data_IF_812141940084
#
_entry.id   IF_812141940084
#
_cell.length_a   1.000
_cell.length_b   1.000
_cell.length_c   1.000
_cell.angle_alpha   90.00
_cell.angle_beta   90.00
_cell.angle_gamma   90.00
#
_symmetry.space_group_name_H-M   'P 1'
#
loop_
_entity.id
_entity.type
_entity.pdbx_description
1 polymer ?
#
# COMPACT_ATOMS: atom_id res chain seq x y z
N UNK A 1 18.11 -46.01 -10.22
CA UNK A 1 17.31 -46.44 -8.77
C UNK A 1 17.25 -44.89 -8.20
N UNK A 2 16.34 -44.35 -8.84
CA UNK A 2 16.30 -42.79 -7.68
C UNK A 2 15.74 -43.06 -6.44
N UNK A 3 16.17 -42.68 -5.53
CA UNK A 3 15.93 -42.58 -3.97
C UNK A 3 14.85 -41.15 -3.91
N UNK A 4 13.88 -41.38 -3.70
CA UNK A 4 13.64 -39.88 -3.21
C UNK A 4 13.38 -39.89 -1.63
N UNK A 5 14.67 -39.17 -1.01
CA UNK A 5 15.12 -38.97 0.17
C UNK A 5 13.24 -37.88 1.08
N UNK A 6 13.24 -38.39 2.20
CA UNK A 6 12.00 -37.48 3.27
C UNK A 6 12.82 -35.90 2.47
N UNK A 7 11.22 -35.15 2.71
CA UNK A 7 11.46 -33.56 2.23
C UNK A 7 12.68 -32.92 3.52
N UNK A 8 13.74 -32.79 3.23
CA UNK A 8 14.85 -31.57 3.54
C UNK A 8 14.37 -30.71 4.62
N UNK A 9 14.85 -31.03 6.33
CA UNK A 9 14.34 -30.11 7.37
C UNK A 9 14.42 -28.33 6.57
N UNK A 10 15.43 -28.09 6.01
CA UNK A 10 16.26 -27.02 5.58
C UNK A 10 15.61 -26.46 4.48
N UNK A 11 14.37 -27.43 3.59
CA UNK A 11 13.59 -26.50 2.68
C UNK A 11 12.59 -26.01 3.43
N UNK A 12 13.35 -24.37 3.23
CA UNK A 12 11.96 -23.00 3.43
C UNK A 12 10.92 -23.15 2.37
N UNK A 13 9.63 -23.07 2.64
CA UNK A 13 8.79 -22.72 1.83
C UNK A 13 8.88 -21.40 1.71
N UNK A 14 9.24 -20.81 0.46
CA UNK A 14 9.12 -19.21 0.13
C UNK A 14 7.51 -18.96 0.18
N UNK A 15 6.88 -18.33 1.45
CA UNK A 15 6.36 -17.90 1.96
C UNK A 15 5.88 -16.72 0.76
N UNK A 16 4.35 -16.47 0.93
CA UNK A 16 3.73 -15.34 0.24
C UNK A 16 3.16 -14.47 1.26
N UNK A 17 3.43 -13.28 1.33
CA UNK A 17 2.70 -12.37 2.35
C UNK A 17 1.27 -12.97 2.95
N UNK A 18 0.95 -12.74 1.72
CA UNK A 18 -0.37 -13.41 1.51
C UNK A 18 -1.16 -14.98 1.58
N UNK A 19 -0.99 -15.78 2.19
CA UNK A 19 -1.19 -17.26 2.28
C UNK A 19 -2.55 -17.31 1.43
N UNK A 20 -3.34 -16.52 1.85
CA UNK A 20 -4.86 -16.53 1.82
C UNK A 20 -5.80 -16.12 1.00
N UNK A 21 -4.42 -15.06 0.09
CA UNK A 21 -5.19 -14.27 -0.82
C UNK A 21 -5.95 -13.27 -0.96
N UNK A 22 -6.15 -13.06 0.47
CA UNK A 22 -7.06 -12.03 1.03
C UNK A 22 -6.51 -10.23 0.57
N UNK A 23 -5.51 -9.92 0.24
CA UNK A 23 -4.84 -9.00 -0.21
C UNK A 23 -6.08 -8.48 -1.08
N UNK A 24 -6.29 -9.61 -2.38
CA UNK A 24 -6.11 -9.17 -3.29
C UNK A 24 -8.21 -8.97 -3.42
N UNK A 25 -9.13 -9.72 -2.62
CA UNK A 25 -10.58 -9.80 -2.44
C UNK A 25 -10.45 -8.16 -1.54
N UNK A 26 -9.54 -8.01 -0.79
CA UNK A 26 -9.77 -6.46 -0.17
C UNK A 26 -9.51 -5.37 -1.35
N UNK A 27 -8.65 -5.78 -2.12
CA UNK A 27 -8.51 -4.43 -2.73
C UNK A 27 -9.49 -4.36 -3.82
N UNK A 28 -10.24 -5.38 -4.10
CA UNK A 28 -11.49 -5.67 -5.52
C UNK A 28 -12.54 -4.48 -4.20
N UNK A 29 -12.67 -4.86 -3.46
CA UNK A 29 -13.47 -4.19 -2.43
C UNK A 29 -13.57 -2.61 -2.33
N UNK A 30 -12.26 -2.59 -1.81
CA UNK A 30 -11.82 -0.92 -1.54
C UNK A 30 -11.48 -0.34 -2.45
N UNK A 31 -11.22 -0.74 -3.79
CA UNK A 31 -11.34 -0.15 -5.17
C UNK A 31 -12.78 0.41 -6.07
N UNK A 32 -13.72 0.11 -4.60
CA UNK A 32 -14.81 -0.17 -5.34
C UNK A 32 -15.80 1.56 -5.06
N UNK A 33 -14.46 2.25 -3.95
CA UNK A 33 -14.66 3.04 -3.67
C UNK A 33 -14.01 4.16 -4.12
N UNK A 34 -12.70 3.73 -3.88
CA UNK A 34 -11.76 4.44 -4.11
C UNK A 34 -10.42 3.74 -5.00
N UNK A 35 -10.40 4.12 -6.06
CA UNK A 35 -10.28 3.90 -7.35
C UNK A 35 -8.42 3.51 -7.51
N UNK A 36 -7.96 4.82 -7.30
CA UNK A 36 -6.49 4.70 -8.06
C UNK A 36 -5.40 5.00 -6.98
N UNK A 37 -5.94 4.68 -6.27
CA UNK A 37 -4.88 4.79 -4.67
C UNK A 37 -3.99 3.42 -4.60
N UNK A 38 -2.88 3.51 -4.35
CA UNK A 38 -2.56 2.17 -3.98
C UNK A 38 -1.70 1.85 -2.36
N UNK A 39 -1.32 0.73 -1.57
CA UNK A 39 -1.31 0.79 -0.61
C UNK A 39 0.12 1.44 -0.04
N UNK A 40 0.82 2.33 -0.59
CA UNK A 40 1.90 2.65 -0.80
C UNK A 40 2.44 4.06 -0.93
N UNK A 41 0.88 4.73 -1.96
CA UNK A 41 1.57 5.77 -2.03
C UNK A 41 0.16 6.97 -1.89
N UNK A 42 1.22 7.58 -0.57
CA UNK A 42 0.30 8.44 0.52
C UNK A 42 1.30 9.87 0.77
N UNK A 43 2.03 10.17 -0.02
CA UNK A 43 3.04 11.28 0.27
C UNK A 43 2.96 12.13 -0.67
N UNK A 44 2.38 13.37 -0.55
CA UNK A 44 2.66 14.68 -2.26
C UNK A 44 3.61 14.68 -2.44
N UNK A 45 4.45 14.68 -1.88
CA UNK A 45 6.17 15.40 -2.13
C UNK A 45 6.33 14.09 -3.09
N UNK A 46 5.74 13.14 -2.99
CA UNK A 46 6.30 12.06 -4.39
C UNK A 46 5.68 12.27 -5.04
N UNK A 47 4.21 12.04 -5.14
CA UNK A 47 3.56 12.82 -6.83
C UNK A 47 4.19 14.66 -6.79
N UNK A 48 4.55 15.47 -6.57
CA UNK A 48 4.88 16.33 -6.72
C UNK A 48 6.20 16.26 -7.47
N UNK A 49 7.69 15.36 -6.62
CA UNK A 49 8.46 14.73 -7.67
C UNK A 49 8.00 14.27 -9.40
N UNK A 50 6.84 13.14 -9.32
CA UNK A 50 6.33 12.82 -10.43
C UNK A 50 6.13 13.34 -11.34
N UNK A 51 5.51 14.49 -10.94
CA UNK A 51 4.67 15.86 -11.74
C UNK A 51 5.81 16.40 -12.11
N UNK A 52 6.96 16.97 -11.30
CA UNK A 52 8.01 17.33 -11.82
C UNK A 52 8.60 16.77 -12.80
N UNK A 53 9.01 15.18 -12.91
CA UNK A 53 9.98 14.48 -13.70
C UNK A 53 8.82 14.19 -15.22
N UNK A 54 7.83 14.00 -15.28
CA UNK A 54 7.21 14.10 -16.28
C UNK A 54 7.26 15.62 -17.35
N UNK A 55 7.01 16.40 -16.36
CA UNK A 55 6.99 17.88 -17.09
C UNK A 55 8.76 17.80 -18.01
N UNK A 56 9.79 18.24 -17.02
CA UNK A 56 11.04 17.90 -17.51
C UNK A 56 11.31 16.75 -18.67
N UNK A 57 10.54 15.65 -18.60
CA UNK A 57 10.73 14.69 -19.56
C UNK A 57 10.00 15.41 -21.15
N UNK A 58 8.94 16.26 -20.66
CA UNK A 58 8.34 17.00 -22.15
C UNK A 58 9.09 18.03 -22.47
N UNK A 59 9.48 18.80 -21.38
CA UNK A 59 10.16 20.09 -21.93
C UNK A 59 11.63 19.68 -22.88
N UNK A 60 12.00 19.22 -21.96
CA UNK A 60 13.76 18.50 -22.56
C UNK A 60 13.77 17.30 -23.84
N UNK A 61 12.03 17.12 -23.85
CA UNK A 61 12.00 15.76 -25.01
C UNK A 61 12.67 14.28 -24.74
N UNK A 62 12.85 14.12 -23.25
CA UNK A 62 13.81 13.23 -23.02
C UNK A 62 12.77 11.74 -23.58
N UNK A 63 14.06 11.02 -24.31
CA UNK A 63 13.42 9.71 -24.72
C UNK A 63 12.81 8.91 -23.74
N UNK A 64 11.45 7.87 -24.48
CA UNK A 64 10.96 7.16 -23.50
C UNK A 64 12.33 6.22 -22.85
N UNK A 65 12.92 5.53 -23.57
CA UNK A 65 14.52 4.71 -23.06
C UNK A 65 14.93 4.47 -22.09
N UNK A 66 15.36 6.64 -21.89
CA UNK A 66 16.15 7.42 -20.90
C UNK A 66 15.47 7.74 -20.18
N UNK A 67 13.99 7.82 -19.99
CA UNK A 67 13.06 7.96 -19.00
C UNK A 67 13.24 7.94 -17.61
N UNK A 68 13.22 6.47 -17.34
CA UNK A 68 13.83 6.21 -15.75
C UNK A 68 15.15 6.11 -15.37
N UNK A 69 16.39 6.23 -16.73
CA UNK A 69 17.43 6.17 -16.20
C UNK A 69 17.73 7.72 -15.76
N UNK A 70 17.13 8.33 -16.21
CA UNK A 70 17.19 9.91 -16.10
C UNK A 70 16.24 10.22 -14.29
N UNK A 71 14.87 9.45 -14.32
CA UNK A 71 14.30 9.65 -13.22
C UNK A 71 14.67 8.69 -12.18
N UNK A 72 15.53 8.04 -12.22
CA UNK A 72 16.67 7.44 -10.51
C UNK A 72 17.69 8.67 -10.03
N UNK A 73 18.14 9.28 -11.36
CA UNK A 73 19.41 10.62 -10.66
C UNK A 73 18.15 11.74 -10.09
N UNK A 74 16.69 11.86 -11.13
CA UNK A 74 16.28 13.23 -10.36
C UNK A 74 15.66 12.82 -9.05
N UNK A 75 15.60 11.11 -8.60
CA UNK A 75 15.03 11.14 -7.54
C UNK A 75 15.76 11.41 -6.41
N UNK A 76 16.94 10.33 -6.28
CA UNK A 76 18.07 10.32 -5.71
C UNK A 76 18.15 12.26 -5.33
N UNK A 77 18.18 13.13 -6.33
CA UNK A 77 18.63 14.44 -6.08
C UNK A 77 17.81 14.96 -5.22
N UNK A 78 16.29 14.72 -5.27
CA UNK A 78 14.90 14.80 -4.42
C UNK A 78 14.99 14.43 -3.13
N UNK A 79 15.77 13.15 -2.68
CA UNK A 79 15.87 12.32 -2.05
C UNK A 79 16.97 13.53 -1.16
N UNK A 80 18.27 13.64 -1.67
CA UNK A 80 18.70 14.61 -0.77
C UNK A 80 18.35 15.98 -0.32
N UNK A 81 17.63 16.80 -1.44
CA UNK A 81 16.62 17.43 -1.15
C UNK A 81 15.72 17.34 -0.12
N UNK A 82 14.95 16.64 0.11
CA UNK A 82 13.83 16.57 0.96
C UNK A 82 14.82 16.60 2.66
N UNK A 83 15.83 15.27 2.78
CA UNK A 83 16.58 15.58 3.70
C UNK A 83 17.21 16.68 4.45
N UNK A 84 17.88 17.81 3.32
CA UNK A 84 18.38 19.22 3.24
C UNK A 84 16.94 19.90 4.11
N UNK A 85 16.10 19.92 3.62
CA UNK A 85 14.87 20.35 4.02
C UNK A 85 14.38 20.21 5.46
N UNK A 86 13.97 19.30 5.62
CA UNK A 86 14.02 18.43 7.19
C UNK A 86 14.40 17.32 7.66
N UNK A 87 15.14 16.57 8.29
CA UNK A 87 16.18 15.59 8.72
C UNK A 87 15.53 15.27 9.36
N UNK A 88 14.24 15.49 10.19
CA UNK A 88 13.39 14.20 10.97
C UNK A 88 12.44 13.63 10.04
N UNK A 89 11.94 14.20 8.31
CA UNK A 89 11.37 13.52 7.22
C UNK A 89 11.75 12.57 7.41
N UNK A 90 10.30 11.52 7.35
CA UNK A 90 11.10 9.47 6.55
C UNK A 90 10.45 9.31 5.35
N UNK A 91 11.27 8.93 4.51
CA UNK A 91 10.95 8.15 3.24
C UNK A 91 11.78 7.06 2.99
N UNK A 92 11.68 6.47 1.80
CA UNK A 92 12.39 5.23 1.21
C UNK A 92 13.06 5.82 0.71
N UNK A 93 14.14 4.87 1.45
CA UNK A 93 15.67 4.80 1.04
C UNK A 93 16.36 6.35 2.18
N UNK A 94 15.58 6.88 3.01
CA UNK A 94 16.09 7.78 4.49
C UNK A 94 17.19 7.51 4.45
N UNK A 95 17.76 6.23 5.26
CA UNK A 95 18.79 5.62 5.94
C UNK A 95 19.91 5.50 5.30
N UNK A 96 19.92 5.13 3.93
CA UNK A 96 20.97 5.40 2.98
C UNK A 96 21.12 6.85 2.98
N UNK A 97 20.65 7.82 2.36
CA UNK A 97 20.81 9.52 2.10
C UNK A 97 21.41 9.93 3.86
N UNK A 98 20.56 9.94 4.74
CA UNK A 98 21.61 10.05 6.08
C UNK A 98 23.30 9.74 5.98
N UNK A 99 23.21 8.70 5.69
CA UNK A 99 24.53 7.63 5.61
C UNK A 99 25.50 8.51 4.40
N UNK A 100 25.26 8.38 3.51
CA UNK A 100 25.79 9.29 2.32
C UNK A 100 26.09 10.81 2.77
N UNK A 101 24.89 11.51 2.90
CA UNK A 101 25.30 13.26 3.39
C UNK A 101 26.40 13.15 4.71
N UNK A 102 26.29 12.26 5.60
CA UNK A 102 27.15 11.98 6.85
C UNK A 102 28.94 11.81 6.58
N UNK A 103 28.61 11.18 5.23
CA UNK A 103 30.23 10.34 4.56
C UNK A 103 31.20 11.00 4.15
N UNK A 104 30.28 11.95 3.66
CA UNK A 104 30.89 12.73 1.63
C UNK A 104 30.66 13.79 1.86
N UNK A 105 31.59 14.80 1.57
CA UNK A 105 31.41 16.15 0.79
C UNK A 105 30.53 16.39 -0.24
N UNK A 106 30.86 15.38 -0.94
CA UNK A 106 29.97 15.24 -2.28
C UNK A 106 29.04 14.48 -2.42
N UNK A 107 27.46 14.70 -2.80
CA UNK A 107 26.59 13.82 -3.36
C UNK A 107 26.59 13.66 -4.55
N UNK A 108 26.96 12.26 -4.69
CA UNK A 108 26.61 11.64 -6.02
C UNK A 108 25.43 10.91 -6.23
N UNK A 109 25.41 11.54 -7.74
CA UNK A 109 23.88 10.83 -8.38
C UNK A 109 24.38 10.05 -9.39
N UNK A 110 23.88 8.80 -9.40
CA UNK A 110 24.48 7.80 -10.41
C UNK A 110 23.13 6.65 -10.63
N UNK A 111 22.94 6.23 -11.49
CA UNK A 111 21.77 4.99 -12.32
C UNK A 111 22.45 3.60 -10.99
N UNK A 112 24.08 3.95 -11.08
CA UNK A 112 24.69 2.71 -9.97
C UNK A 112 24.59 2.71 -8.08
N UNK A 113 24.29 3.93 -7.90
CA UNK A 113 24.60 4.99 -6.64
C UNK A 113 23.07 4.86 -5.71
N UNK A 114 22.55 3.72 -6.05
CA UNK A 114 21.13 3.67 -5.59
C UNK A 114 20.52 4.22 -4.45
N UNK A 115 19.55 4.82 -3.88
CA UNK A 115 19.08 5.13 -2.35
C UNK A 115 18.77 3.83 -1.43
N UNK A 116 18.27 2.64 -2.67
CA UNK A 116 17.69 1.48 -2.01
C UNK A 116 18.29 0.72 -3.21
N UNK A 117 18.00 -0.66 -2.23
CA UNK A 117 18.54 -1.98 -3.26
C UNK A 117 17.77 -2.59 -4.32
N UNK A 118 16.86 -1.60 -4.92
CA UNK A 118 16.28 -1.70 -6.27
C UNK A 118 15.40 -0.11 -6.15
N UNK A 119 15.86 0.84 -6.95
CA UNK A 119 15.14 2.03 -7.16
C UNK A 119 14.14 1.81 -7.95
N UNK A 120 14.06 1.09 -8.82
CA UNK A 120 12.91 1.27 -9.90
C UNK A 120 11.41 0.70 -9.09
N UNK A 121 11.68 -1.02 -8.02
CA UNK A 121 10.89 -1.28 -7.87
C UNK A 121 10.04 -0.58 -6.49
N UNK A 122 10.97 -0.16 -5.27
CA UNK A 122 11.12 0.55 -4.11
C UNK A 122 11.08 1.89 -4.32
N UNK A 123 11.17 2.84 -5.15
CA UNK A 123 11.67 3.90 -5.14
C UNK A 123 10.13 5.05 -5.43
N UNK A 124 9.72 6.07 -5.70
CA UNK A 124 8.90 6.54 -6.00
C UNK A 124 8.43 6.34 -7.45
N UNK A 125 9.17 5.61 -8.28
CA UNK A 125 8.49 5.41 -9.72
C UNK A 125 7.86 3.92 -9.39
N UNK A 126 8.39 3.33 -8.81
CA UNK A 126 7.62 1.80 -8.50
C UNK A 126 6.15 1.87 -7.86
N UNK A 127 6.21 2.84 -7.34
CA UNK A 127 4.60 3.02 -5.92
C UNK A 127 3.76 4.08 -6.70
N UNK A 128 4.67 4.98 -6.92
CA UNK A 128 3.44 6.16 -7.53
C UNK A 128 3.20 6.10 -9.40
N UNK A 129 4.11 5.79 -9.91
CA UNK A 129 3.87 5.53 -11.48
C UNK A 129 2.34 4.94 -12.23
N UNK A 130 2.18 3.80 -11.10
CA UNK A 130 0.89 3.42 -11.70
C UNK A 130 -0.28 4.47 -11.20
N UNK A 131 -0.48 4.69 -9.93
CA UNK A 131 -1.58 5.75 -9.15
C UNK A 131 -1.56 6.98 -10.23
N UNK A 132 -0.45 7.42 -10.61
CA UNK A 132 -0.25 8.50 -11.52
C UNK A 132 -0.78 8.98 -12.71
N UNK A 133 -0.96 7.27 -13.58
CA UNK A 133 -1.42 7.23 -14.91
C UNK A 133 -2.43 7.08 -14.80
N UNK A 134 -3.42 5.83 -13.63
CA UNK A 134 -4.86 5.91 -13.74
C UNK A 134 -5.33 7.56 -13.03
N UNK A 135 -4.54 7.94 -12.43
CA UNK A 135 -5.15 9.25 -11.94
C UNK A 135 -5.08 10.48 -13.27
N UNK A 136 -4.70 10.06 -14.51
CA UNK A 136 -4.83 10.97 -15.64
C UNK A 136 -4.21 12.34 -15.61
N UNK A 137 -3.10 12.27 -14.66
CA UNK A 137 -2.49 13.77 -14.09
C UNK A 137 -2.03 14.50 -15.55
N UNK A 138 -1.74 14.06 -16.48
CA UNK A 138 -0.84 14.36 -17.99
C UNK A 138 -2.49 14.85 -18.46
N UNK A 139 -3.93 14.50 -18.18
CA UNK A 139 -4.89 14.98 -19.08
C UNK A 139 -5.48 16.15 -18.80
N UNK A 140 -4.63 16.75 -17.30
CA UNK A 140 -5.76 18.03 -16.63
C UNK A 140 -4.85 19.45 -17.63
N UNK A 141 -5.92 19.62 -17.86
CA UNK A 141 -5.38 21.18 -18.66
C UNK A 141 -4.32 21.89 -18.79
N UNK A 142 -4.23 22.14 -17.10
CA UNK A 142 -3.79 23.13 -16.49
C UNK A 142 -2.23 22.64 -15.81
N UNK A 143 -2.14 20.98 -15.73
CA UNK A 143 -0.66 20.20 -15.09
C UNK A 143 0.50 20.71 -15.79
N UNK A 144 0.48 20.20 -17.38
CA UNK A 144 1.49 21.16 -17.84
C UNK A 144 2.43 22.62 -17.77
N UNK A 145 1.32 23.31 -17.69
CA UNK A 145 1.46 25.06 -17.23
C UNK A 145 1.67 25.04 -15.81
N UNK A 146 1.43 24.17 -15.10
CA UNK A 146 1.61 24.52 -14.00
C UNK A 146 2.82 24.53 -13.02
N UNK A 147 3.21 23.07 -13.82
CA UNK A 147 4.52 22.40 -13.17
C UNK A 147 6.09 23.12 -14.22
N UNK A 148 5.69 23.87 -15.32
CA UNK A 148 6.63 24.55 -16.41
C UNK A 148 6.75 25.66 -16.01
N UNK A 149 5.65 26.32 -15.04
CA UNK A 149 6.20 27.61 -14.70
C UNK A 149 6.62 27.70 -13.01
N UNK A 150 6.78 26.53 -12.38
CA UNK A 150 7.63 25.93 -11.36
C UNK A 150 8.72 25.44 -12.08
N UNK A 151 9.13 25.18 -12.80
CA UNK A 151 10.43 24.37 -12.96
C UNK A 151 10.87 25.75 -13.73
N UNK A 152 10.44 26.39 -14.40
CA UNK A 152 11.12 28.15 -14.91
C UNK A 152 11.60 29.29 -13.63
N UNK A 153 10.21 29.19 -12.77
CA UNK A 153 11.01 29.87 -12.00
C UNK A 153 12.44 29.28 -10.95
N UNK A 154 12.57 28.04 -11.08
CA UNK A 154 14.03 27.60 -10.44
C UNK A 154 15.45 27.35 -11.50
N UNK A 155 15.57 28.32 -11.44
CA UNK A 155 16.78 28.14 -12.68
C UNK A 155 17.78 27.25 -11.83
N UNK A 156 18.32 27.13 -10.70
CA UNK A 156 19.40 26.61 -10.75
C UNK A 156 19.19 25.08 -10.76
N UNK A 157 17.44 24.55 -10.52
CA UNK A 157 17.39 23.08 -10.63
C UNK A 157 17.10 23.34 -11.74
N UNK A 158 16.79 24.01 -13.06
CA UNK A 158 16.69 23.86 -14.09
C UNK A 158 18.30 23.01 -15.27
N UNK A 159 19.29 23.51 -14.57
CA UNK A 159 20.47 23.59 -15.34
C UNK A 159 20.88 22.52 -14.44
N UNK A 160 20.72 22.39 -13.33
CA UNK A 160 21.31 20.49 -12.80
C UNK A 160 20.48 19.40 -13.52
N UNK A 161 19.53 19.82 -13.68
CA UNK A 161 18.10 19.08 -14.33
C UNK A 161 19.15 18.36 -15.61
N UNK A 162 19.31 19.46 -17.14
CA UNK A 162 20.42 19.15 -18.03
C UNK A 162 21.47 18.36 -17.73
N UNK A 163 22.18 18.59 -17.05
CA UNK A 163 23.20 17.63 -16.50
C UNK A 163 23.13 16.33 -15.98
N UNK A 164 21.77 16.25 -15.47
CA UNK A 164 21.71 14.72 -14.75
C UNK A 164 20.60 13.91 -16.06
N UNK A 165 20.12 14.79 -16.88
CA UNK A 165 19.22 13.89 -18.00
C UNK A 165 19.96 12.80 -18.44
N UNK A 166 21.91 13.16 -19.12
CA UNK A 166 22.05 12.22 -19.71
C UNK A 166 23.63 11.34 -18.60
N UNK A 167 23.68 12.36 -18.00
CA UNK A 167 25.08 11.95 -17.12
C UNK A 167 24.82 11.92 -15.45
N UNK A 168 25.69 11.06 -14.68
CA UNK A 168 25.76 11.58 -13.56
C UNK A 168 26.50 12.63 -13.52
N UNK A 169 26.33 13.02 -11.87
CA UNK A 169 26.41 14.26 -10.98
C UNK A 169 27.06 13.58 -9.76
N UNK A 170 27.76 15.32 -9.51
CA UNK A 170 27.74 15.37 -8.09
C UNK A 170 27.28 17.00 -7.36
N UNK A 171 26.53 16.52 -6.91
CA UNK A 171 26.19 17.54 -5.73
C UNK A 171 26.85 18.36 -4.49
N UNK A 172 27.23 19.30 -4.05
CA UNK A 172 27.31 19.77 -2.98
C UNK A 172 26.31 20.05 -2.10
N UNK A 173 26.29 19.94 -0.79
CA UNK A 173 25.26 19.80 0.34
C UNK A 173 24.71 21.22 0.35
N UNK A 174 25.10 22.09 0.49
CA UNK A 174 24.84 23.61 -0.01
C UNK A 174 23.96 23.95 -1.17
N UNK A 175 23.92 23.32 -1.83
CA UNK A 175 23.55 23.27 -3.04
C UNK A 175 21.91 23.34 -3.07
N UNK A 176 21.77 22.15 -2.02
CA UNK A 176 19.57 21.58 -1.96
C UNK A 176 19.41 22.68 -1.29
N UNK A 177 19.88 23.47 -0.57
CA UNK A 177 19.31 24.72 -0.24
C UNK A 177 17.83 25.15 -1.84
N UNK A 178 19.03 25.41 -2.96
CA UNK A 178 18.42 26.28 -3.81
C UNK A 178 16.85 25.56 -4.63
N UNK A 179 16.91 23.91 -4.23
CA UNK A 179 16.15 23.05 -4.86
C UNK A 179 14.75 23.27 -4.08
N UNK A 180 14.64 23.55 -2.61
CA UNK A 180 13.60 23.20 -2.17
C UNK A 180 12.63 23.78 -2.49
N UNK A 181 11.92 24.50 -2.38
CA UNK A 181 11.00 25.59 -3.36
C UNK A 181 9.63 24.86 -4.01
N UNK A 182 10.68 23.73 -5.23
CA UNK A 182 10.28 22.75 -5.67
C UNK A 182 9.40 21.62 -4.82
N UNK A 183 9.15 21.67 -4.19
CA UNK A 183 8.63 20.45 -2.95
C UNK A 183 8.44 21.09 -1.84
N UNK A 184 8.18 22.15 -1.86
CA UNK A 184 7.13 22.42 -0.88
C UNK A 184 5.64 22.95 -0.99
N UNK A 185 4.84 23.09 -0.05
CA UNK A 185 3.47 23.03 0.51
C UNK A 185 2.79 23.21 -0.87
N UNK A 186 1.78 22.64 -1.59
CA UNK A 186 1.14 23.11 -3.13
C UNK A 186 0.59 24.70 -2.98
N UNK A 187 0.67 25.62 -4.01
CA UNK A 187 0.04 26.62 -3.76
C UNK A 187 -1.62 26.06 -4.17
N UNK A 188 -2.38 27.25 -4.22
CA UNK A 188 -4.06 26.94 -4.41
C UNK A 188 -3.99 26.11 -5.56
N UNK A 189 -3.35 26.33 -7.01
CA UNK A 189 -3.36 26.06 -8.19
C UNK A 189 -2.65 25.05 -7.87
N UNK A 190 -1.86 24.41 -7.52
CA UNK A 190 -1.28 23.01 -7.37
C UNK A 190 -2.31 22.10 -6.71
N UNK A 191 -2.80 22.91 -5.19
CA UNK A 191 -3.85 21.93 -4.45
C UNK A 191 -5.23 21.67 -5.04
N UNK A 192 -5.77 22.67 -5.73
CA UNK A 192 -7.15 22.13 -7.04
C UNK A 192 -6.68 21.10 -8.14
N UNK A 193 -5.39 20.88 -8.34
CA UNK A 193 -5.43 20.09 -9.03
C UNK A 193 -4.83 18.75 -8.43
N UNK A 194 -4.43 18.72 -7.49
CA UNK A 194 -4.04 17.16 -6.47
C UNK A 194 -5.37 16.78 -5.52
N UNK A 195 -6.28 17.84 -5.25
CA UNK A 195 -7.59 17.09 -4.91
C UNK A 195 -8.21 16.78 -6.00
N UNK A 196 -8.40 17.71 -7.16
CA UNK A 196 -9.31 16.97 -8.54
C UNK A 196 -8.41 15.16 -8.98
N UNK A 197 -7.27 15.15 -8.89
CA UNK A 197 -6.99 14.25 -9.42
C UNK A 197 -6.38 12.71 -8.32
N UNK A 198 -5.92 12.99 -7.08
CA UNK A 198 -6.02 12.68 -5.96
C UNK A 198 -6.75 11.91 -5.09
N UNK A 199 -8.00 12.87 -4.92
CA UNK A 199 -8.78 12.73 -4.08
C UNK A 199 -10.15 12.41 -4.61
N UNK A 200 -9.93 11.21 -5.77
CA UNK A 200 -11.12 10.97 -6.55
C UNK A 200 -11.94 9.80 -5.22
N UNK A 201 -13.35 9.61 -5.76
CA UNK A 201 -13.90 8.28 -5.51
C UNK A 201 -14.91 7.76 -6.69
N UNK A 202 -14.96 6.95 -6.71
CA UNK A 202 -16.05 6.57 -7.20
C UNK A 202 -17.89 7.20 -7.25
N UNK A 203 -17.88 7.61 -6.15
CA UNK A 203 -19.34 8.38 -5.82
C UNK A 203 -19.47 9.84 -6.06
N UNK A 204 -18.98 10.74 -6.95
CA UNK A 204 -18.63 11.57 -7.26
C UNK A 204 -18.05 13.07 -6.24
N UNK A 205 -17.12 12.75 -5.68
CA UNK A 205 -15.97 12.97 -4.58
C UNK A 205 -17.16 13.42 -3.07
N UNK A 206 -17.74 12.41 -2.58
CA UNK A 206 -18.82 12.59 -1.49
C UNK A 206 -17.79 11.99 -0.39
N UNK A 207 -17.13 11.34 -0.51
CA UNK A 207 -16.04 11.05 0.63
C UNK A 207 -15.35 12.31 0.83
N UNK A 208 -14.81 12.77 -0.32
CA UNK A 208 -14.25 14.22 -0.09
C UNK A 208 -14.85 15.49 0.81
N UNK A 209 -16.27 15.46 0.39
CA UNK A 209 -17.29 16.32 0.63
C UNK A 209 -17.34 16.37 1.82
N UNK A 210 -17.69 14.83 2.63
CA UNK A 210 -18.36 14.38 4.04
C UNK A 210 -16.40 14.74 4.74
N UNK A 211 -15.49 14.47 4.61
CA UNK A 211 -14.20 15.00 5.14
C UNK A 211 -14.44 16.60 5.47
N UNK A 212 -14.36 17.28 4.06
CA UNK A 212 -14.57 18.37 4.24
C UNK A 212 -15.32 18.93 5.38
N UNK A 213 -16.67 19.06 4.89
CA UNK A 213 -17.75 19.42 6.15
C UNK A 213 -18.08 18.88 7.11
N UNK A 214 -17.70 17.65 8.06
CA UNK A 214 -17.36 16.91 9.00
C UNK A 214 -16.09 16.94 9.73
N UNK A 215 -16.40 17.14 11.10
CA UNK A 215 -15.10 17.22 12.16
C UNK A 215 -15.70 15.70 13.01
N UNK A 216 -14.40 15.44 13.26
CA UNK A 216 -14.59 13.87 14.58
C UNK A 216 -13.87 12.53 14.03
N UNK A 217 -13.47 12.55 12.69
CA UNK A 217 -13.56 11.57 11.86
C UNK A 217 -12.09 11.17 12.53
N UNK A 218 -11.40 12.03 12.56
CA UNK A 218 -9.54 11.41 12.95
C UNK A 218 -8.79 10.41 13.76
N UNK A 219 -9.80 10.41 15.05
CA UNK A 219 -9.94 9.37 15.79
C UNK A 219 -10.15 8.19 15.76
N UNK A 220 -11.09 8.10 14.83
CA UNK A 220 -12.02 6.45 14.80
C UNK A 220 -11.29 5.84 13.87
N UNK A 221 -11.75 4.78 14.68
CA UNK A 221 -11.18 3.18 14.50
C UNK A 221 -11.69 2.68 12.99
N UNK A 222 -11.67 1.98 12.30
CA UNK A 222 -11.88 1.98 10.71
C UNK A 222 -13.36 1.62 10.80
N UNK A 223 -13.91 0.39 11.59
CA UNK A 223 -15.65 0.75 11.84
C UNK A 223 -15.63 2.02 11.74
N UNK A 224 -15.40 2.55 13.17
CA UNK A 224 -16.20 3.57 13.34
C UNK A 224 -16.02 4.54 12.42
N UNK A 225 -15.45 4.86 11.56
CA UNK A 225 -15.36 5.72 10.59
C UNK A 225 -16.01 5.93 9.51
N UNK A 226 -15.88 4.25 8.90
CA UNK A 226 -16.88 3.85 7.79
C UNK A 226 -18.26 4.19 8.48
N UNK A 227 -18.93 3.61 9.25
CA UNK A 227 -20.09 4.49 9.85
C UNK A 227 -20.47 5.25 10.19
N UNK A 228 -19.44 6.27 10.62
CA UNK A 228 -19.86 7.58 10.87
C UNK A 228 -19.64 7.98 8.87
N UNK A 229 -18.91 7.85 8.20
CA UNK A 229 -19.29 8.30 6.62
C UNK A 229 -20.75 8.22 6.26
N UNK A 230 -21.23 6.57 6.63
CA UNK A 230 -22.26 6.40 6.31
C UNK A 230 -23.56 7.04 6.98
N UNK A 231 -23.18 7.53 7.73
CA UNK A 231 -24.10 8.28 8.92
C UNK A 231 -24.59 9.78 8.19
N UNK A 232 -23.58 10.12 7.53
CA UNK A 232 -23.31 11.92 6.95
C UNK A 232 -23.58 11.68 5.17
N UNK A 233 -23.78 10.62 4.86
CA UNK A 233 -24.23 10.38 3.44
C UNK A 233 -25.68 9.79 2.90
N UNK A 234 -25.98 11.06 2.16
CA UNK A 234 -27.64 10.34 1.61
C UNK A 234 -27.20 9.72 0.26
N UNK A 235 -26.02 9.40 -0.35
CA UNK A 235 -25.90 8.59 -1.51
C UNK A 235 -26.21 7.20 -1.44
N UNK A 236 -26.91 6.69 -1.86
CA UNK A 236 -27.59 5.18 -1.59
C UNK A 236 -26.55 4.46 -2.18
N UNK A 237 -25.63 4.67 -3.21
CA UNK A 237 -24.34 3.93 -3.41
C UNK A 237 -23.11 4.34 -2.98
N UNK A 238 -22.62 5.21 -2.79
CA UNK A 238 -22.00 5.37 -1.33
C UNK A 238 -21.75 4.63 -0.23
N UNK A 239 -23.16 4.47 0.61
CA UNK A 239 -23.79 3.74 1.27
C UNK A 239 -23.52 2.58 1.22
N UNK A 240 -24.15 1.55 0.46
CA UNK A 240 -23.90 0.86 0.11
C UNK A 240 -22.50 0.08 -0.25
N UNK A 241 -21.37 0.46 -0.96
CA UNK A 241 -19.95 0.33 -0.99
C UNK A 241 -19.54 0.29 0.35
N UNK A 242 -19.78 1.20 1.31
CA UNK A 242 -19.17 1.30 2.39
C UNK A 242 -19.37 -0.29 3.47
N UNK A 243 -21.05 -0.10 3.57
CA UNK A 243 -21.38 -1.40 3.97
C UNK A 243 -21.09 -3.27 3.21
N UNK A 244 -21.01 -2.68 1.92
CA UNK A 244 -20.24 -4.02 1.76
C UNK A 244 -18.27 -4.36 1.82
N UNK A 245 -18.03 -3.03 2.06
CA UNK A 245 -16.28 -3.24 2.42
C UNK A 245 -15.63 -3.68 4.04
N UNK A 246 -17.20 -2.97 5.10
CA UNK A 246 -17.41 -3.60 6.03
C UNK A 246 -17.26 -4.92 6.30
N UNK A 247 -18.74 -5.50 5.63
CA UNK A 247 -18.93 -7.29 5.30
C UNK A 247 -18.02 -7.84 4.95
N UNK A 248 -17.00 -7.47 3.61
CA UNK A 248 -15.88 -8.04 2.90
C UNK A 248 -14.72 -8.32 4.46
N UNK A 249 -14.68 -7.13 5.12
CA UNK A 249 -13.28 -6.80 5.99
C UNK A 249 -13.68 -7.76 7.42
N UNK A 250 -14.53 -7.77 7.54
CA UNK A 250 -15.69 -8.70 8.96
C UNK A 250 -15.68 -10.08 8.92
N UNK A 251 -15.06 -10.35 7.16
CA UNK A 251 -15.38 -11.68 6.26
C UNK A 251 -14.03 -12.22 7.01
N UNK A 252 -13.12 -11.39 6.24
CA UNK A 252 -11.21 -12.05 5.75
C UNK A 252 -10.70 -11.74 6.63
N UNK A 253 -10.62 -10.78 7.55
CA UNK A 253 -9.72 -10.10 9.00
C UNK A 253 -9.97 -11.51 10.07
N UNK A 254 -10.44 -11.69 10.42
CA UNK A 254 -10.71 -12.97 11.30
C UNK A 254 -10.07 -14.22 11.07
N UNK A 255 -10.55 -14.90 9.94
CA UNK A 255 -10.22 -15.70 9.01
C UNK A 255 -8.47 -15.54 8.81
N UNK A 256 -8.03 -14.42 8.50
CA UNK A 256 -6.26 -14.68 8.52
C UNK A 256 -5.59 -14.79 9.88
N UNK A 257 -6.72 -13.52 11.27
CA UNK A 257 -6.24 -14.05 12.23
C UNK A 257 -6.28 -15.48 13.02
N UNK A 258 -7.05 -16.12 12.59
CA UNK A 258 -7.38 -17.80 12.67
C UNK A 258 -6.16 -18.20 12.14
N UNK A 259 -5.84 -18.27 11.16
CA UNK A 259 -4.69 -18.48 10.12
C UNK A 259 -3.21 -18.25 10.47
N UNK A 260 -2.78 -17.31 11.09
CA UNK A 260 -1.87 -16.69 11.66
C UNK A 260 -1.34 -16.89 12.91
N UNK A 261 -2.54 -17.42 14.29
CA UNK A 261 -2.52 -17.58 15.19
C UNK A 261 -2.22 -19.50 15.50
N UNK A 262 -2.46 -20.25 14.09
CA UNK A 262 -2.57 -21.53 14.25
C UNK A 262 -1.17 -21.71 14.06
N UNK A 263 -0.41 -21.04 12.58
CA UNK A 263 1.13 -20.63 13.04
C UNK A 263 1.91 -20.76 14.00
N UNK A 264 1.32 -20.42 15.21
CA UNK A 264 2.09 -20.53 16.65
C UNK A 264 2.49 -22.07 16.90
N UNK A 265 2.08 -23.11 16.37
CA UNK A 265 2.64 -24.16 16.79
C UNK A 265 3.40 -24.79 15.62
N UNK A 266 3.51 -25.71 15.81
CA UNK A 266 4.01 -26.92 14.73
C UNK A 266 3.60 -27.76 14.44
N UNK A 267 2.34 -28.30 15.25
CA UNK A 267 1.26 -29.11 15.21
C UNK A 267 -0.09 -28.96 16.15
N UNK A 268 -1.44 -28.85 15.51
CA UNK A 268 -2.62 -29.05 16.36
C UNK A 268 -3.03 -30.46 16.71
N UNK A 269 -3.60 -31.03 17.63
CA UNK A 269 -4.71 -31.85 17.46
C UNK A 269 -6.01 -31.35 16.84
N UNK A 270 -6.72 -32.46 16.41
CA UNK A 270 -8.10 -32.38 16.44
C UNK A 270 -8.78 -31.86 17.79
N UNK A 271 -8.57 -32.50 18.79
CA UNK A 271 -8.78 -31.89 20.18
C UNK A 271 -8.91 -30.23 20.79
N UNK A 272 -7.37 -30.06 20.78
CA UNK A 272 -6.87 -29.01 20.51
C UNK A 272 -7.81 -27.51 19.60
N UNK A 273 -7.32 -28.23 18.47
CA UNK A 273 -8.37 -27.26 17.54
C UNK A 273 -10.35 -27.32 18.12
N UNK A 274 -10.64 -28.26 18.40
CA UNK A 274 -12.24 -28.32 18.77
C UNK A 274 -12.37 -27.85 19.98
N UNK A 275 -11.61 -27.40 20.66
CA UNK A 275 -11.72 -26.51 22.40
C UNK A 275 -11.25 -25.04 22.31
N UNK A 276 -10.80 -24.92 21.00
CA UNK A 276 -9.57 -23.44 21.02
C UNK A 276 -10.82 -22.12 21.66
N UNK A 277 -10.45 -21.48 22.52
CA UNK A 277 -11.18 -20.18 22.78
C UNK A 277 -11.11 -19.42 21.63
N UNK A 278 -9.59 -19.16 21.41
CA UNK A 278 -9.23 -18.21 20.51
C UNK A 278 -9.55 -18.13 19.36
N UNK A 279 -9.79 -19.32 18.68
CA UNK A 279 -10.48 -19.84 16.89
C UNK A 279 -12.03 -19.51 17.43
N UNK A 280 -12.53 -19.51 18.39
CA UNK A 280 -14.22 -19.50 18.34
C UNK A 280 -14.41 -17.88 19.10
N UNK A 281 -13.28 -17.33 19.97
CA UNK A 281 -13.61 -15.68 19.71
C UNK A 281 -13.32 -14.69 18.70
N UNK A 282 -12.51 -15.64 17.81
CA UNK A 282 -12.31 -14.48 16.54
C UNK A 282 -13.56 -14.80 15.58
N UNK A 283 -14.22 -15.43 15.24
CA UNK A 283 -15.51 -15.37 14.47
C UNK A 283 -16.43 -14.41 14.17
N UNK A 284 -16.97 -14.19 13.76
CA UNK A 284 -18.02 -13.07 13.43
C UNK A 284 -19.54 -13.62 13.36
N UNK A 285 -20.82 -13.33 14.03
CA UNK A 285 -21.82 -14.11 13.90
C UNK A 285 -22.85 -13.09 12.94
N UNK A 286 -23.53 -13.65 11.90
CA UNK A 286 -24.65 -13.03 11.27
C UNK A 286 -23.79 -11.84 10.33
N UNK A 287 -22.88 -12.72 9.39
CA UNK A 287 -22.69 -11.53 8.46
C UNK A 287 -23.39 -11.39 7.11
N UNK A 288 -23.21 -10.34 6.92
CA UNK A 288 -24.45 -9.92 5.93
C UNK A 288 -23.69 -9.87 4.20
N UNK A 289 -24.36 -10.76 3.62
CA UNK A 289 -23.50 -11.42 2.28
C UNK A 289 -23.53 -10.82 0.90
N UNK A 290 -25.01 -10.22 0.87
CA UNK A 290 -25.50 -9.12 0.19
C UNK A 290 -24.42 -8.68 -0.88
N UNK A 291 -24.20 -8.64 -2.09
CA UNK A 291 -23.05 -8.61 -3.57
C UNK A 291 -21.75 -8.93 -3.06
N UNK A 292 -21.97 -10.59 -2.40
CA UNK A 292 -20.66 -11.09 -2.29
C UNK A 292 -20.59 -12.13 -3.74
N UNK A 293 -19.49 -12.58 -4.12
CA UNK A 293 -19.24 -13.96 -4.99
C UNK A 293 -19.16 -15.01 -4.69
N UNK A 294 -19.12 -15.93 -5.16
CA UNK A 294 -19.06 -17.23 -4.88
C UNK A 294 -17.64 -17.66 -3.87
N UNK A 295 -16.34 -17.13 -4.09
CA UNK A 295 -15.55 -16.77 -3.02
C UNK A 295 -15.70 -16.57 -1.87
N UNK A 296 -16.35 -15.16 -1.83
CA UNK A 296 -16.38 -14.45 -0.83
C UNK A 296 -17.70 -14.95 0.50
N UNK A 297 -18.75 -15.48 -0.33
CA UNK A 297 -19.47 -16.55 0.51
C UNK A 297 -19.63 -17.70 0.98
N UNK A 298 -18.18 -18.53 -0.19
CA UNK A 298 -17.44 -19.61 1.11
C UNK A 298 -16.48 -19.16 1.99
N UNK A 299 -16.14 -18.40 2.19
CA UNK A 299 -15.30 -17.98 3.49
C UNK A 299 -16.14 -17.29 4.17
N UNK A 300 -17.19 -16.71 4.02
CA UNK A 300 -18.33 -16.20 5.08
C UNK A 300 -19.18 -17.13 6.13
N UNK A 301 -19.04 -18.59 5.25
CA UNK A 301 -19.85 -19.94 5.63
C UNK A 301 -18.77 -20.24 6.60
N UNK A 302 -17.37 -20.46 6.68
CA UNK A 302 -16.24 -20.56 7.45
C UNK A 302 -16.81 -20.42 8.68
N UNK A 303 -17.54 -18.95 8.53
CA UNK A 303 -17.17 -18.49 10.61
C UNK A 303 -18.87 -19.38 10.76
N UNK A 304 -19.82 -19.89 10.40
CA UNK A 304 -20.39 -20.52 11.21
C UNK A 304 -20.07 -21.84 11.48
N UNK A 305 -19.44 -22.67 10.84
CA UNK A 305 -18.95 -23.97 10.93
C UNK A 305 -17.91 -24.01 12.61
N UNK A 306 -17.81 -25.93 12.27
CA UNK A 306 -17.08 -25.97 14.05
C UNK A 306 -15.84 -25.63 13.60
N UNK A 307 -14.64 -25.57 15.14
CA UNK A 307 -13.14 -25.51 15.02
C UNK A 307 -12.82 -25.94 14.20
N UNK A 308 -12.87 -27.71 14.12
CA UNK A 308 -11.73 -28.18 12.80
C UNK A 308 -12.72 -27.84 11.37
N UNK A 309 -13.83 -27.71 11.47
CA UNK A 309 -14.38 -27.61 10.05
C UNK A 309 -13.99 -26.23 9.04
N UNK A 310 -13.63 -25.21 10.19
CA UNK A 310 -13.17 -23.64 9.38
C UNK A 310 -12.21 -24.17 9.24
N UNK A 311 -11.12 -24.21 10.33
CA UNK A 311 -9.69 -24.90 9.79
C UNK A 311 -8.99 -25.36 8.40
N UNK A 312 -9.73 -26.87 8.60
CA UNK A 312 -10.31 -27.86 6.98
C UNK A 312 -10.08 -26.46 6.02
N UNK A 313 -11.34 -25.85 6.63
CA UNK A 313 -11.74 -24.86 4.88
C UNK A 313 -10.46 -23.42 4.71
N UNK A 314 -9.50 -23.23 5.86
CA UNK A 314 -8.46 -22.36 6.09
C UNK A 314 -7.10 -22.91 4.73
N UNK A 315 -7.16 -24.08 5.67
CA UNK A 315 -5.96 -24.97 4.96
C UNK A 315 -6.33 -25.35 3.27
N UNK A 316 -7.67 -25.44 3.49
CA UNK A 316 -7.99 -26.38 2.03
C UNK A 316 -7.74 -24.74 0.90
N UNK A 317 -8.16 -23.23 1.51
CA UNK A 317 -8.07 -22.02 0.87
C UNK A 317 -6.62 -22.05 0.11
N UNK A 318 -5.80 -22.07 1.70
CA UNK A 318 -4.11 -21.67 1.29
C UNK A 318 -3.43 -22.61 0.40
N UNK A 319 -3.75 -24.09 0.44
CA UNK A 319 -3.23 -25.13 -0.86
C UNK A 319 -4.20 -24.46 -2.18
N UNK A 320 -5.22 -23.29 -2.19
CA UNK A 320 -5.60 -22.99 -3.30
C UNK A 320 -4.59 -22.27 -4.12
N UNK A 321 -4.68 -21.02 -3.13
CA UNK A 321 -4.01 -20.02 -3.21
C UNK A 321 -2.20 -20.58 -3.67
N UNK A 322 -1.61 -21.14 -2.84
CA UNK A 322 -0.46 -21.67 -3.28
C UNK A 322 -0.07 -22.51 -4.32
N UNK A 323 -0.79 -23.15 -4.86
CA UNK A 323 -1.16 -24.38 -5.84
C UNK A 323 -1.05 -22.68 -7.15
N UNK A 324 -1.98 -21.60 -7.47
CA UNK A 324 -2.17 -20.82 -8.05
C UNK A 324 -0.86 -20.36 -8.77
N UNK A 325 -0.14 -20.41 -7.23
CA UNK A 325 1.20 -19.20 -7.32
C UNK A 325 2.24 -20.28 -7.27
N UNK A 326 1.87 -21.50 -8.05
CA UNK A 326 3.02 -22.51 -8.16
C UNK A 326 3.97 -22.68 -6.62
N UNK A 327 3.39 -22.74 -5.80
CA UNK A 327 4.15 -23.17 -4.05
C UNK A 327 3.38 -23.70 -3.01
N UNK A 328 4.42 -24.16 -2.22
CA UNK A 328 3.97 -25.08 -1.33
C UNK A 328 3.11 -24.79 -0.54
N UNK A 329 1.83 -25.59 0.03
CA UNK A 329 1.12 -25.34 0.88
C UNK A 329 1.45 -24.73 2.55
N UNK A 330 0.91 -24.12 3.44
CA UNK A 330 2.04 -23.47 4.63
C UNK A 330 1.19 -24.36 5.52
N UNK A 331 0.04 -24.83 5.87
CA UNK A 331 -0.04 -25.77 6.13
C UNK A 331 -1.14 -27.35 5.67
N UNK A 332 -0.91 -28.63 6.36
CA UNK A 332 -1.62 -29.93 5.47
C UNK A 332 -2.36 -30.24 6.93
N UNK A 333 -3.26 -31.15 6.86
CA UNK A 333 -4.17 -31.86 7.21
C UNK A 333 -3.35 -33.61 7.51
N UNK A 334 -3.75 -34.03 8.35
CA UNK A 334 -3.58 -35.58 8.58
C UNK A 334 -4.88 -35.79 9.27
N UNK A 335 -4.56 -37.68 9.37
CA UNK A 335 -5.54 -37.85 10.36
C UNK A 335 -5.75 -37.61 11.83
N UNK A 336 -4.35 -37.25 12.56
CA UNK A 336 -4.69 -36.99 13.99
C UNK A 336 -4.28 -35.42 14.10
N UNK A 337 -4.59 -34.81 13.04
CA UNK A 337 -4.33 -33.44 13.24
C UNK A 337 -4.43 -32.27 12.28
N UNK A 338 -3.11 -31.40 12.27
CA UNK A 338 -2.71 -30.30 11.54
C UNK A 338 -1.65 -30.20 11.50
N UNK A 339 -0.68 -30.37 10.48
CA UNK A 339 0.61 -29.61 10.17
C UNK A 339 0.88 -28.43 9.59
N UNK A 340 1.81 -27.68 10.56
CA UNK A 340 2.29 -26.34 10.39
C UNK A 340 3.79 -26.51 9.48
N UNK A 341 3.50 -26.47 7.86
CA UNK A 341 4.85 -26.43 7.31
C UNK A 341 5.66 -24.74 7.24
N UNK A 342 4.80 -23.69 7.23
CA UNK A 342 5.67 -22.15 7.31
C UNK A 342 5.20 -21.58 8.46
N UNK A 343 5.66 -20.94 9.26
CA UNK A 343 5.50 -20.26 10.75
C UNK A 343 5.80 -18.55 10.34
N UNK A 344 6.50 -17.95 9.19
CA UNK A 344 6.47 -16.65 8.70
C UNK A 344 5.37 -15.82 9.17
N UNK A 345 4.99 -14.87 10.02
CA UNK A 345 3.62 -14.06 10.19
C UNK A 345 3.16 -14.78 11.13
N UNK A 346 3.61 -15.66 11.50
CA UNK A 346 2.83 -16.17 13.13
C UNK A 346 2.79 -15.04 14.05
N UNK A 347 1.53 -15.07 14.65
CA UNK A 347 1.03 -13.81 16.03
C UNK A 347 -0.29 -14.54 16.49
N UNK A 348 -0.58 -14.04 17.88
CA UNK A 348 -1.57 -14.00 18.72
C UNK A 348 -1.69 -12.81 19.28
N UNK A 349 -2.93 -12.09 18.99
CA UNK A 349 -3.72 -11.12 19.79
C UNK A 349 -4.59 -11.21 20.69
N UNK A 350 -4.34 -11.41 21.94
CA UNK A 350 -5.74 -12.09 22.47
C UNK A 350 -6.91 -11.07 22.43
N UNK A 351 -6.36 -9.67 22.54
CA UNK A 351 -7.83 -8.58 22.65
C UNK A 351 -8.13 -7.82 21.39
N UNK A 352 -7.72 -9.23 20.44
CA UNK A 352 -8.50 -9.09 18.98
C UNK A 352 -10.02 -9.11 19.38
N UNK A 353 -10.93 -8.33 18.37
CA UNK A 353 -12.38 -7.95 18.75
C UNK A 353 -12.43 -7.89 16.89
N UNK A 354 -13.50 -8.81 16.61
CA UNK A 354 -13.65 -8.96 14.95
C UNK A 354 -15.07 -7.64 14.44
N UNK A 355 -15.59 -7.39 15.64
CA UNK A 355 -16.36 -6.00 15.28
C UNK A 355 -15.83 -5.15 15.51
N UNK A 356 -14.71 -4.48 16.31
CA UNK A 356 -13.90 -3.37 16.09
C UNK A 356 -12.54 -3.74 15.47
N UNK A 357 -12.11 -4.50 15.33
CA UNK A 357 -10.54 -4.91 14.63
C UNK A 357 -10.44 -5.08 13.11
N UNK A 358 -9.96 -4.13 12.62
CA UNK A 358 -9.29 -4.44 11.25
C UNK A 358 -8.22 -4.94 10.94
N UNK A 359 -7.82 -5.51 9.53
CA UNK A 359 -6.76 -5.76 9.14
C UNK A 359 -5.93 -4.59 7.85
N UNK A 360 -7.59 -4.47 7.02
CA UNK A 360 -7.00 -3.93 6.10
C UNK A 360 -8.15 -2.70 6.01
N UNK A 361 -7.20 -1.14 5.90
CA UNK A 361 -7.72 0.06 5.88
C UNK A 361 -6.98 0.72 4.88
N UNK A 362 -5.99 0.22 4.09
CA UNK A 362 -4.75 0.80 3.42
C UNK A 362 -4.92 2.03 2.10
N UNK A 363 -6.29 1.94 1.48
CA UNK A 363 -6.75 2.85 0.47
C UNK A 363 -7.26 3.96 1.46
N UNK A 364 -7.72 3.78 3.05
CA UNK A 364 -8.66 4.72 3.06
C UNK A 364 -7.44 5.37 4.09
N UNK A 365 -6.13 4.69 4.58
CA UNK A 365 -5.36 5.69 5.10
C UNK A 365 -4.26 6.71 4.38
N UNK A 366 -4.42 5.95 3.10
CA UNK A 366 -3.82 6.72 2.46
C UNK A 366 -4.35 7.97 1.56
N UNK A 367 -5.61 8.13 1.43
CA UNK A 367 -6.36 8.76 1.23
C UNK A 367 -6.55 9.82 2.36
N UNK A 368 -6.96 9.55 2.99
CA UNK A 368 -7.19 10.45 4.49
C UNK A 368 -5.62 11.07 4.76
N UNK A 369 -4.31 10.64 4.72
CA UNK A 369 -3.34 10.84 4.86
C UNK A 369 -2.72 11.84 3.87
N UNK A 370 -3.33 11.76 2.91
CA UNK A 370 -3.43 12.48 1.26
C UNK A 370 -4.35 14.24 1.49
N UNK A 371 -5.18 13.57 2.41
CA UNK A 371 -6.36 15.00 2.86
C UNK A 371 -5.61 15.89 3.63
N UNK A 372 -4.76 15.17 4.46
CA UNK A 372 -4.50 16.10 5.99
C UNK A 372 -3.15 16.64 5.30
N UNK A 373 -2.30 16.50 4.21
CA UNK A 373 -1.66 17.05 3.58
C UNK A 373 -1.86 17.95 2.85
N UNK A 374 -3.02 18.30 2.13
CA UNK A 374 -3.65 18.97 1.24
C UNK A 374 -4.49 20.25 1.88
N UNK A 375 -4.94 19.83 3.06
CA UNK A 375 -5.65 20.68 4.06
C UNK A 375 -5.20 21.00 5.25
#
# INVERSE_FOLDING_TARGET
>A
MYFITEKDQNYTIKGSRDPLGFQVIWQAAGRKLIPNLSTVSNNLIDFQILCLAHTIKKEFKIADANFESFFIRFEQMMAYTRHYKDKSEGFNGVDKVRKTIASNEELKISVNNQILSNQKAYGIWGKYNRPFSEMKFDLSSNFGKLFSDKLKSNLSLRKQVQTIINNDSKLKYDVLEKYMSVIEKPNEEEKKLFIERILQDNCNQELLSILHNNKGWIDLNFYDLLNFLISKSSNPNFISILEYIIQVEKTISPLNRIFRYLQSKSFWTNEEIGKDDFISQCRIKGLITNGFDETLLSLAQLHNNSNNDLVIGLIARNKNICQMRNSSPWMDFTENGYEVNHFEGASVDNNYNPEKNSDNNYFFWSYLNLFNQLN
#
